data_IF_291155948219
#
_entry.id   IF_291155948219
#
_cell.length_a   1.000
_cell.length_b   1.000
_cell.length_c   1.000
_cell.angle_alpha   90.00
_cell.angle_beta   90.00
_cell.angle_gamma   90.00
#
_symmetry.space_group_name_H-M   'P 1'
#
loop_
_entity.id
_entity.type
_entity.pdbx_description
1 polymer ?
#
# COMPACT_ATOMS: atom_id res chain seq x y z
N UNK A 1 -26.45 7.30 -6.77
CA UNK A 1 -25.02 7.93 -6.50
C UNK A 1 -24.58 6.99 -5.87
N UNK A 2 -23.82 5.98 -6.19
CA UNK A 2 -22.66 5.43 -5.42
C UNK A 2 -21.44 4.88 -6.40
N UNK A 3 -20.19 4.95 -5.90
CA UNK A 3 -19.12 4.58 -6.52
C UNK A 3 -18.20 5.44 -6.51
N UNK A 4 -18.38 6.41 -5.61
CA UNK A 4 -16.65 7.31 -5.42
C UNK A 4 -16.70 7.46 -4.11
N UNK A 5 -16.82 6.27 -3.27
CA UNK A 5 -16.66 6.78 -1.63
C UNK A 5 -16.13 5.52 -1.55
N UNK A 6 -16.25 4.00 -2.35
CA UNK A 6 -15.44 3.06 -2.39
C UNK A 6 -13.67 2.70 -2.74
N UNK A 7 -13.22 3.30 -3.32
CA UNK A 7 -12.24 3.51 -3.69
C UNK A 7 -10.86 4.74 -3.42
N UNK A 8 -10.49 4.22 -2.06
CA UNK A 8 -9.51 4.80 -1.35
C UNK A 8 -8.72 4.23 -1.30
N UNK A 9 -7.40 5.21 -1.52
CA UNK A 9 -6.23 4.69 -0.89
C UNK A 9 -5.76 5.02 0.42
N UNK A 10 -4.97 4.67 1.22
CA UNK A 10 -4.45 4.40 2.44
C UNK A 10 -2.74 4.34 2.22
N UNK A 11 -2.13 5.44 2.12
CA UNK A 11 -0.41 5.35 1.96
C UNK A 11 0.39 5.72 3.41
N UNK A 12 0.81 4.87 3.83
CA UNK A 12 1.79 4.52 5.05
C UNK A 12 3.43 4.58 4.41
N UNK A 13 3.90 6.00 4.23
CA UNK A 13 5.22 5.77 3.58
C UNK A 13 5.68 6.82 5.19
N UNK A 14 7.14 6.51 5.32
CA UNK A 14 7.97 7.39 6.07
C UNK A 14 8.58 8.07 4.88
N UNK A 15 9.09 7.86 3.87
CA UNK A 15 10.16 8.30 3.19
C UNK A 15 8.85 9.15 2.18
N UNK A 16 9.11 10.42 2.34
CA UNK A 16 8.10 11.60 2.14
C UNK A 16 8.13 11.82 0.28
N UNK A 17 9.46 11.79 -0.56
CA UNK A 17 9.44 11.29 -1.21
C UNK A 17 8.90 10.45 -2.32
N UNK A 18 8.84 8.69 -1.71
CA UNK A 18 8.13 8.09 -2.43
C UNK A 18 6.65 7.99 -1.76
N UNK A 19 6.27 8.62 -0.80
CA UNK A 19 4.79 8.66 -0.60
C UNK A 19 4.24 10.11 -1.55
N UNK A 20 4.83 10.83 -2.05
CA UNK A 20 4.13 11.85 -2.62
C UNK A 20 4.15 11.87 -4.10
N UNK A 21 5.31 10.58 -4.52
CA UNK A 21 4.94 9.99 -5.87
C UNK A 21 3.92 8.76 -5.99
N UNK A 22 3.56 8.44 -4.67
CA UNK A 22 2.79 7.23 -4.79
C UNK A 22 1.30 7.78 -4.79
N UNK A 23 1.11 8.93 -4.09
CA UNK A 23 -0.24 9.68 -3.71
C UNK A 23 -0.28 10.39 -5.24
N UNK A 24 0.56 10.74 -6.18
CA UNK A 24 0.10 11.38 -7.54
C UNK A 24 0.13 10.18 -8.31
N UNK A 25 0.48 8.81 -8.38
CA UNK A 25 -0.07 7.58 -9.20
C UNK A 25 -1.68 7.17 -8.86
N UNK A 26 -2.16 7.68 -7.33
CA UNK A 26 -3.20 7.63 -6.65
C UNK A 26 -4.08 8.45 -7.35
N UNK A 27 -3.83 10.20 -7.46
CA UNK A 27 -4.67 11.17 -8.00
C UNK A 27 -4.87 10.92 -9.04
N UNK A 28 -3.67 10.34 -10.31
CA UNK A 28 -4.08 10.58 -11.67
C UNK A 28 -4.69 9.24 -12.40
N UNK A 29 -5.09 8.19 -11.40
CA UNK A 29 -6.21 7.25 -11.24
C UNK A 29 -7.94 7.78 -10.85
N UNK A 30 -7.61 9.10 -10.63
CA UNK A 30 -8.80 9.65 -10.29
C UNK A 30 -8.84 9.05 -8.39
N UNK A 31 -8.36 8.73 -8.16
CA UNK A 31 -8.33 8.49 -6.27
C UNK A 31 -7.80 9.28 -5.03
N UNK A 32 -8.26 9.39 -4.55
CA UNK A 32 -7.88 10.48 -3.09
C UNK A 32 -7.20 9.39 -1.96
N UNK A 33 -6.28 10.13 -2.10
CA UNK A 33 -4.87 8.97 -1.76
C UNK A 33 -5.50 9.36 0.21
N UNK A 34 -5.92 8.68 0.97
CA UNK A 34 -5.88 9.39 2.71
C UNK A 34 -4.39 9.03 3.44
N UNK A 35 -4.54 9.36 4.58
CA UNK A 35 -3.55 9.34 5.69
C UNK A 35 -4.15 8.61 6.68
N UNK A 36 -5.38 8.82 6.94
CA UNK A 36 -6.07 7.65 8.00
C UNK A 36 -7.50 7.19 7.33
N UNK A 37 -7.54 6.36 8.55
CA UNK A 37 -9.28 5.83 8.07
C UNK A 37 -9.17 4.55 7.60
N UNK A 38 -10.47 3.91 7.21
CA UNK A 38 -10.99 2.57 6.50
C UNK A 38 -10.67 3.05 4.99
N UNK A 39 -9.69 2.48 4.07
CA UNK A 39 -9.30 1.93 2.66
C UNK A 39 -9.76 0.75 1.90
N UNK A 40 -9.98 0.63 0.96
CA UNK A 40 -10.12 -0.48 -0.30
C UNK A 40 -8.77 -1.11 -0.42
N UNK A 41 -8.06 0.07 -0.46
CA UNK A 41 -6.30 -0.79 -0.47
C UNK A 41 -5.38 0.50 0.15
N UNK A 42 -4.60 0.05 0.45
CA UNK A 42 -3.28 0.40 1.59
C UNK A 42 -2.10 0.17 0.81
N UNK A 43 -1.04 0.99 0.53
CA UNK A 43 0.60 1.07 0.72
C UNK A 43 1.06 1.04 1.76
N UNK A 44 1.72 0.02 2.02
CA UNK A 44 3.03 0.22 3.35
C UNK A 44 4.03 -0.02 2.88
N UNK A 45 5.09 1.07 3.40
CA UNK A 45 5.96 0.81 3.67
C UNK A 45 6.71 0.12 4.72
N UNK A 46 7.60 -0.98 4.47
CA UNK A 46 8.10 -2.06 5.18
C UNK A 46 9.31 -1.29 5.48
N UNK A 47 9.47 -1.29 7.29
CA UNK A 47 10.21 -0.78 8.13
C UNK A 47 10.73 -1.23 8.94
N UNK A 48 10.31 -2.96 9.35
CA UNK A 48 10.41 -3.93 9.99
C UNK A 48 8.93 -4.45 11.04
N UNK A 49 9.29 -5.35 11.92
CA UNK A 49 7.94 -5.75 12.79
C UNK A 49 7.27 -4.81 13.16
N UNK A 50 5.98 -3.65 13.00
CA UNK A 50 5.60 -2.81 12.97
C UNK A 50 4.60 -2.53 11.45
N UNK A 51 5.55 -2.78 10.82
CA UNK A 51 4.99 -2.77 9.53
C UNK A 51 4.53 -4.22 9.31
N UNK A 52 4.94 -4.75 9.63
CA UNK A 52 3.63 -6.90 9.07
C UNK A 52 2.49 -6.53 10.19
N UNK A 53 3.01 -6.05 10.95
CA UNK A 53 1.71 -5.94 12.44
C UNK A 53 0.54 -5.20 11.40
N UNK A 54 0.98 -3.95 11.48
CA UNK A 54 0.16 -2.76 10.43
C UNK A 54 -0.83 -3.81 9.44
N UNK A 55 -0.11 -4.38 8.93
CA UNK A 55 -0.35 -5.22 7.12
C UNK A 55 -1.01 -6.09 8.16
N UNK A 56 -1.11 -7.40 8.74
CA UNK A 56 -2.08 -7.76 9.61
C UNK A 56 -3.25 -7.04 9.87
N UNK A 57 -3.61 -6.20 10.45
CA UNK A 57 -4.77 -5.57 10.80
C UNK A 57 -5.63 -4.96 9.92
N UNK A 58 -4.74 -4.45 8.64
CA UNK A 58 -5.27 -4.01 7.45
C UNK A 58 -5.91 -4.99 6.54
N UNK A 59 -5.79 -6.27 6.48
CA UNK A 59 -5.76 -7.48 6.08
C UNK A 59 -6.71 -7.88 6.90
N UNK A 60 -6.81 -7.93 7.96
CA UNK A 60 -8.12 -8.44 8.59
C UNK A 60 -9.30 -7.86 9.09
N UNK A 61 -9.02 -6.02 8.76
CA UNK A 61 -9.85 -5.19 8.16
C UNK A 61 -10.53 -5.17 6.71
N UNK A 62 -10.23 -6.00 6.62
CA UNK A 62 -10.99 -6.20 4.51
C UNK A 62 -10.05 -5.28 3.39
N UNK A 63 -8.90 -4.97 4.47
CA UNK A 63 -8.21 -3.95 3.13
C UNK A 63 -7.39 -5.03 1.95
N UNK A 64 -7.25 -4.36 0.96
CA UNK A 64 -6.26 -5.12 0.06
C UNK A 64 -4.87 -3.86 0.50
N UNK A 65 -3.66 -4.76 0.67
CA UNK A 65 -2.73 -4.77 0.90
C UNK A 65 -1.50 -4.64 0.32
N UNK A 66 -0.66 -3.47 -0.46
CA UNK A 66 0.56 -3.51 -1.21
C UNK A 66 1.84 -3.01 -0.52
N UNK A 67 2.90 -3.88 0.00
CA UNK A 67 3.48 -3.75 0.80
C UNK A 67 5.17 -3.46 0.27
N UNK A 68 5.65 -2.41 0.36
CA UNK A 68 6.80 -2.77 -0.54
C UNK A 68 8.23 -1.95 0.46
N UNK A 69 9.17 -2.39 0.12
CA UNK A 69 10.64 -2.33 0.54
C UNK A 69 12.00 -2.64 -0.43
N UNK A 70 12.90 -2.44 0.61
CA UNK A 70 14.35 -2.63 0.02
C UNK A 70 14.37 -4.17 -0.34
N UNK A 71 14.93 -4.48 -1.86
CA UNK A 71 14.85 -5.71 -2.13
C UNK A 71 15.74 -6.47 -1.15
N UNK A 72 16.85 -6.23 -0.59
CA UNK A 72 17.70 -6.64 0.52
C UNK A 72 16.50 -7.42 1.96
N UNK A 73 15.94 -6.39 2.29
CA UNK A 73 14.92 -6.82 3.61
C UNK A 73 13.95 -8.17 2.54
N UNK A 74 14.64 -9.16 2.25
CA UNK A 74 13.67 -10.32 1.95
C UNK A 74 12.91 -10.89 3.18
N UNK A 75 13.51 -11.06 3.47
CA UNK A 75 12.91 -11.38 5.60
C UNK A 75 11.49 -10.71 5.31
N UNK A 76 11.38 -9.32 5.58
CA UNK A 76 10.28 -8.42 5.53
C UNK A 76 9.49 -8.53 4.43
N UNK A 77 10.10 -8.76 2.78
CA UNK A 77 8.93 -9.08 2.23
C UNK A 77 8.37 -10.42 2.27
N UNK A 78 9.09 -11.26 3.01
CA UNK A 78 8.11 -12.46 2.84
C UNK A 78 7.33 -12.49 4.48
N UNK A 79 7.44 -12.00 5.48
CA UNK A 79 6.94 -11.60 6.56
C UNK A 79 5.42 -10.86 5.79
N UNK A 80 5.24 -10.12 4.80
CA UNK A 80 4.47 -9.22 4.61
C UNK A 80 3.73 -9.87 3.81
N UNK A 81 4.05 -11.03 2.57
CA UNK A 81 3.37 -12.02 1.90
C UNK A 81 2.37 -12.94 2.91
N UNK A 82 3.42 -13.51 3.94
CA UNK A 82 2.36 -14.41 5.02
C UNK A 82 1.88 -13.88 5.50
N UNK A 83 1.85 -12.45 6.04
CA UNK A 83 0.52 -11.79 6.82
C UNK A 83 -0.40 -11.22 5.24
N UNK A 84 -0.56 -11.70 4.27
CA UNK A 84 -1.69 -11.69 3.45
C UNK A 84 -1.54 -10.30 2.25
N UNK A 85 -0.48 -9.65 2.25
CA UNK A 85 0.12 -8.53 1.42
C UNK A 85 0.48 -9.48 0.11
N UNK A 86 0.38 -7.98 -1.00
CA UNK A 86 1.36 -8.47 -1.95
C UNK A 86 2.92 -7.41 -1.39
N UNK A 87 3.88 -8.29 -1.98
CA UNK A 87 5.15 -7.32 -1.43
C UNK A 87 5.79 -7.29 -2.24
N UNK A 88 6.34 -6.15 -3.00
CA UNK A 88 7.42 -5.69 -3.96
C UNK A 88 8.56 -4.63 -3.65
N UNK A 89 9.15 -4.69 -4.31
CA UNK A 89 10.20 -3.92 -4.53
C UNK A 89 10.19 -2.93 -4.69
N UNK A 90 11.15 -1.32 -3.54
CA UNK A 90 10.41 0.10 -4.06
C UNK A 90 10.85 0.32 -5.14
N UNK A 91 11.77 -0.51 -6.66
CA UNK A 91 11.85 -0.14 -7.94
C UNK A 91 10.57 -0.52 -8.30
N UNK A 92 9.69 -1.41 -7.99
CA UNK A 92 8.00 -1.59 -8.25
C UNK A 92 6.85 -1.22 -7.92
N UNK A 93 6.52 -0.47 -6.86
CA UNK A 93 5.75 -0.21 -6.00
C UNK A 93 4.74 0.63 -7.15
N UNK A 94 5.29 1.67 -7.46
CA UNK A 94 4.95 2.33 -8.55
C UNK A 94 4.28 1.62 -9.54
N UNK A 95 4.79 1.00 -10.38
CA UNK A 95 3.80 -0.18 -11.60
C UNK A 95 2.94 -1.10 -11.11
N UNK A 96 3.35 -1.73 -9.84
CA UNK A 96 2.18 -2.31 -9.04
C UNK A 96 0.54 -1.86 -8.50
N UNK A 97 1.00 -0.10 -7.83
CA UNK A 97 -0.24 0.58 -7.66
C UNK A 97 -0.73 1.13 -8.70
N UNK A 98 -0.19 1.06 -9.99
CA UNK A 98 -1.01 1.39 -11.29
C UNK A 98 -1.88 0.45 -11.69
N UNK A 99 -1.57 -1.11 -11.94
CA UNK A 99 -2.31 -2.02 -11.38
C UNK A 99 -3.10 -2.17 -11.36
N UNK A 100 -2.95 -2.45 -9.48
CA UNK A 100 -4.16 -2.14 -8.52
C UNK A 100 -5.41 -1.17 -8.85
N UNK A 101 -4.99 0.26 -9.23
CA UNK A 101 -5.74 0.84 -9.59
C UNK A 101 -6.98 1.00 -10.67
N UNK A 102 -6.21 0.42 -11.56
CA UNK A 102 -6.62 0.02 -13.44
C UNK A 102 -7.45 -1.05 -13.77
N UNK A 103 -8.02 -1.92 -12.22
CA UNK A 103 -9.16 -3.14 -11.85
C UNK A 103 -9.82 -2.26 -11.41
#
# INVERSE_FOLDING_TARGET
>A
MSGAAERSVLILARDLFFRAKLEAVARAAGVEPISRGAASLAVVELTGEPSVQRIRELVQAGADVLAFGSHVQVEWLRAARDAGAEAVPNSQVEAALRRRLAG
#
